data_IF_010948364828
#
_entry.id   IF_010948364828
#
_cell.length_a   1.000
_cell.length_b   1.000
_cell.length_c   1.000
_cell.angle_alpha   90.00
_cell.angle_beta   90.00
_cell.angle_gamma   90.00
#
_symmetry.space_group_name_H-M   'P 1'
#
loop_
_entity.id
_entity.type
_entity.pdbx_description
1 polymer ?
#
# COMPACT_ATOMS: atom_id res chain seq x y z
N UNK A 1 -9.04 18.63 -2.42
CA UNK A 1 -8.82 17.20 -2.13
C UNK A 1 -8.10 16.29 -3.08
N UNK A 2 -7.97 16.70 -4.59
CA UNK A 2 -7.59 16.58 -5.65
C UNK A 2 -5.78 16.34 -5.30
N UNK A 3 -5.97 17.59 -5.51
CA UNK A 3 -3.92 18.41 -4.99
C UNK A 3 -3.66 17.96 -4.01
N UNK A 4 -4.10 17.52 -2.73
CA UNK A 4 -4.37 17.35 -1.48
C UNK A 4 -4.06 16.01 -1.60
N UNK A 5 -4.54 14.87 -2.12
CA UNK A 5 -4.33 13.04 -2.65
C UNK A 5 -2.93 13.04 -3.36
N UNK A 6 -2.71 13.84 -4.60
CA UNK A 6 -1.47 13.51 -5.13
C UNK A 6 -0.44 13.99 -4.64
N UNK A 7 -0.31 15.48 -4.29
CA UNK A 7 0.99 15.67 -3.03
C UNK A 7 1.32 14.62 -2.27
N UNK A 8 0.35 14.15 -1.34
CA UNK A 8 0.49 12.89 -0.31
C UNK A 8 0.84 11.81 -1.05
N UNK A 9 0.14 11.00 -1.73
CA UNK A 9 0.38 9.94 -2.07
C UNK A 9 1.10 9.63 -3.05
N UNK A 10 1.46 10.48 -4.00
CA UNK A 10 2.31 10.43 -5.01
C UNK A 10 3.42 11.25 -5.09
N UNK A 11 3.40 12.43 -4.94
CA UNK A 11 4.36 13.20 -4.81
C UNK A 11 5.78 12.99 -4.09
N UNK A 12 4.77 13.12 -2.58
CA UNK A 12 5.50 12.60 -1.44
C UNK A 12 6.38 11.58 -1.26
N UNK A 13 5.15 10.22 -1.92
CA UNK A 13 6.63 9.42 -2.15
C UNK A 13 7.34 9.36 -3.02
N UNK A 14 7.70 9.75 -4.28
CA UNK A 14 8.35 10.08 -4.66
C UNK A 14 9.34 10.84 -4.98
N UNK A 15 9.37 11.56 -3.32
CA UNK A 15 10.43 12.52 -2.85
C UNK A 15 10.74 11.59 -2.16
N UNK A 16 10.09 11.07 -1.18
CA UNK A 16 10.66 10.39 0.28
C UNK A 16 11.53 9.00 -0.49
N UNK A 17 11.19 8.81 -1.58
CA UNK A 17 11.69 7.26 -2.24
C UNK A 17 13.79 8.07 -2.82
N UNK A 18 13.25 8.85 -3.45
CA UNK A 18 14.43 9.60 -4.08
C UNK A 18 15.38 10.32 -2.93
N UNK A 19 15.05 10.90 -1.68
CA UNK A 19 15.80 10.87 -0.57
C UNK A 19 15.91 9.22 -0.01
N UNK A 20 15.31 8.88 0.34
CA UNK A 20 16.24 7.67 0.78
C UNK A 20 17.25 6.59 0.23
N UNK A 21 17.01 6.67 -1.37
CA UNK A 21 17.57 5.60 -2.16
C UNK A 21 19.38 6.25 -1.76
N UNK A 22 19.44 7.62 -1.42
CA UNK A 22 20.89 7.89 -1.45
C UNK A 22 21.73 7.34 0.08
N UNK A 23 20.65 6.93 0.50
CA UNK A 23 20.88 6.16 2.04
C UNK A 23 21.65 5.19 2.10
N UNK A 24 21.25 4.25 0.88
CA UNK A 24 21.21 2.64 0.73
C UNK A 24 22.61 2.48 0.84
N UNK A 25 23.74 3.31 0.67
CA UNK A 25 25.63 3.04 0.51
C UNK A 25 25.92 2.03 -0.52
N UNK A 26 25.03 2.03 -1.49
CA UNK A 26 25.58 0.61 -2.44
C UNK A 26 25.65 -0.40 -1.75
N UNK A 27 24.91 -0.86 -0.85
CA UNK A 27 24.70 -2.42 0.39
C UNK A 27 23.03 -2.79 -0.53
N UNK A 28 22.27 -2.48 -1.21
CA UNK A 28 21.02 -2.24 -1.37
C UNK A 28 20.48 -1.93 -0.51
N UNK A 29 18.77 -2.42 -0.21
CA UNK A 29 17.64 -2.27 0.41
C UNK A 29 16.83 -2.63 0.08
N UNK A 30 15.60 -2.20 0.95
CA UNK A 30 14.10 -2.39 0.62
C UNK A 30 13.52 -1.26 0.76
N UNK A 31 12.39 -0.75 -0.49
CA UNK A 31 11.30 0.34 -0.21
C UNK A 31 9.78 -0.58 0.04
N UNK A 32 9.42 -0.03 0.51
CA UNK A 32 7.74 -0.62 0.83
C UNK A 32 7.24 0.26 0.68
N UNK A 33 6.21 0.74 -0.35
CA UNK A 33 5.12 1.52 -0.37
C UNK A 33 3.97 0.58 -0.11
N UNK A 34 2.93 1.92 0.45
CA UNK A 34 1.60 1.42 1.00
C UNK A 34 0.68 1.67 0.22
N UNK A 35 -0.14 0.97 -0.18
CA UNK A 35 -0.75 1.48 -1.52
C UNK A 35 -2.38 0.86 -0.83
N UNK A 36 -3.40 0.33 -1.61
CA UNK A 36 -4.52 -0.09 -1.00
C UNK A 36 -5.73 -0.76 -1.80
N UNK A 37 -6.23 -1.77 -1.53
CA UNK A 37 -7.11 -2.82 -2.68
C UNK A 37 -8.14 -2.10 -3.18
N UNK A 38 -8.22 -0.82 -3.13
CA UNK A 38 -9.14 0.03 -4.03
C UNK A 38 -8.89 0.05 -5.36
N UNK A 39 -7.63 -0.74 -5.70
CA UNK A 39 -6.43 -0.55 -7.36
C UNK A 39 -7.43 -1.95 -7.42
N UNK A 40 -8.18 -2.91 -6.76
CA UNK A 40 -8.54 -3.95 -7.23
C UNK A 40 -9.93 -4.38 -7.86
N UNK A 41 -10.60 -3.21 -6.09
CA UNK A 41 -12.12 -3.04 -5.71
C UNK A 41 -12.87 -1.66 -6.70
N UNK A 42 -11.90 -0.90 -7.12
CA UNK A 42 -12.59 0.07 -7.53
C UNK A 42 -14.29 0.84 -6.93
N UNK A 43 -14.01 1.09 -6.04
CA UNK A 43 -15.35 1.48 -5.34
C UNK A 43 -16.12 3.19 -5.79
N UNK A 44 -17.47 2.86 -5.94
CA UNK A 44 -17.70 4.11 -6.53
C UNK A 44 -17.66 5.55 -5.75
N UNK A 45 -17.97 6.51 -5.73
CA UNK A 45 -17.12 7.73 -5.22
C UNK A 45 -15.51 7.98 -4.82
N UNK A 46 -14.68 7.21 -5.56
CA UNK A 46 -13.55 6.81 -4.75
C UNK A 46 -12.37 7.55 -5.88
N UNK A 47 -12.86 8.09 -7.09
CA UNK A 47 -11.56 8.01 -8.31
C UNK A 47 -10.65 8.74 -8.06
N UNK A 48 -10.25 10.15 -7.43
CA UNK A 48 -9.72 10.85 -6.92
C UNK A 48 -8.40 9.61 -6.11
N UNK A 49 -8.79 8.76 -4.77
CA UNK A 49 -8.10 8.02 -4.00
C UNK A 49 -7.76 6.73 -4.94
N UNK A 50 -8.45 5.78 -5.68
CA UNK A 50 -8.31 5.20 -6.33
C UNK A 50 -6.93 5.53 -6.88
N UNK A 51 -7.45 6.79 -8.31
CA UNK A 51 -6.34 7.05 -8.95
C UNK A 51 -4.37 7.25 -8.40
N UNK A 52 -4.89 7.71 -7.22
CA UNK A 52 -3.44 7.97 -6.55
C UNK A 52 -2.92 6.61 -5.67
N UNK A 53 -3.59 5.97 -5.56
CA UNK A 53 -2.86 4.24 -5.36
C UNK A 53 -2.96 3.38 -6.08
N UNK A 54 -3.69 3.82 -7.52
CA UNK A 54 -3.04 2.98 -8.53
C UNK A 54 -1.95 3.56 -9.41
N UNK A 55 -1.56 4.92 -8.56
CA UNK A 55 -0.33 5.36 -9.28
C UNK A 55 0.77 4.94 -8.55
N UNK A 56 0.65 4.88 -7.41
CA UNK A 56 1.30 4.01 -5.79
C UNK A 56 2.47 2.90 -6.98
N UNK A 57 1.13 2.13 -6.85
CA UNK A 57 1.52 0.38 -8.06
C UNK A 57 2.05 0.71 -9.04
N UNK A 58 1.80 1.40 -9.77
CA UNK A 58 2.87 2.07 -11.34
C UNK A 58 3.90 2.15 -10.90
N UNK A 59 4.17 2.73 -9.96
CA UNK A 59 5.45 3.62 -9.64
C UNK A 59 6.41 2.19 -8.74
N UNK A 60 5.47 1.77 -7.86
CA UNK A 60 6.55 0.70 -7.45
C UNK A 60 6.95 -0.38 -8.37
N UNK A 61 6.15 -0.92 -9.29
CA UNK A 61 6.84 -1.61 -10.32
C UNK A 61 8.00 -0.87 -11.25
N UNK A 62 7.78 0.10 -11.82
CA UNK A 62 8.82 1.43 -12.58
C UNK A 62 9.70 1.38 -11.65
N UNK A 63 9.99 1.59 -10.42
CA UNK A 63 10.91 1.98 -9.37
C UNK A 63 11.43 0.51 -8.77
N UNK A 64 11.13 -0.76 -8.99
CA UNK A 64 11.67 -1.85 -9.20
C UNK A 64 12.48 -1.80 -10.54
N UNK A 65 12.58 -1.57 -11.41
CA UNK A 65 13.56 -2.05 -12.38
C UNK A 65 14.25 -1.40 -12.47
N UNK A 66 13.94 0.52 -12.31
CA UNK A 66 15.39 1.07 -12.44
C UNK A 66 16.21 1.00 -11.20
N UNK A 67 15.65 0.41 -9.97
CA UNK A 67 16.40 0.54 -8.75
C UNK A 67 17.16 -1.06 -8.14
N UNK A 68 17.25 -1.95 -9.34
CA UNK A 68 17.45 -3.12 -9.05
C UNK A 68 18.65 -3.57 -9.87
N UNK A 69 19.37 -2.89 -10.32
CA UNK A 69 21.05 -2.74 -10.59
C UNK A 69 21.66 -1.52 -9.01
N UNK A 70 20.78 -1.45 -8.63
CA UNK A 70 21.59 -1.04 -7.00
C UNK A 70 21.03 -1.94 -5.99
N UNK A 71 20.68 -3.12 -6.00
CA UNK A 71 20.07 -4.26 -5.30
C UNK A 71 19.15 -3.59 -4.34
N UNK A 72 18.42 -2.67 -4.98
CA UNK A 72 17.28 -2.15 -3.57
C UNK A 72 16.18 -2.76 -4.71
N UNK A 73 15.36 -3.58 -3.84
CA UNK A 73 14.09 -4.01 -4.01
C UNK A 73 12.70 -3.20 -3.43
N UNK A 74 12.05 -2.98 -4.74
CA UNK A 74 10.69 -1.92 -4.22
C UNK A 74 9.31 -2.91 -4.66
N UNK A 75 9.33 -3.23 -3.48
CA UNK A 75 7.36 -3.75 -3.73
C UNK A 75 6.16 -2.78 -2.75
N UNK A 76 5.16 -3.18 -2.77
CA UNK A 76 3.84 -2.41 -2.85
C UNK A 76 3.12 -3.54 -1.68
N UNK A 77 2.23 -2.89 -0.42
CA UNK A 77 1.28 -3.65 0.52
C UNK A 77 -0.05 -2.78 -0.08
N UNK A 78 -1.32 -3.77 -0.48
CA UNK A 78 -2.35 -3.00 -0.41
C UNK A 78 -3.43 -3.56 0.22
N UNK A 79 -3.73 -2.83 1.58
CA UNK A 79 -4.47 -3.58 2.85
C UNK A 79 -5.78 -3.22 2.21
N UNK A 80 -6.64 -4.10 2.39
CA UNK A 80 -8.36 -3.65 2.71
C UNK A 80 -8.69 -3.04 3.77
N UNK A 81 -10.11 -2.59 4.37
CA UNK A 81 -10.48 -1.90 4.93
C UNK A 81 -9.53 -2.70 6.62
N UNK A 82 -8.55 -1.53 7.11
CA UNK A 82 -8.04 -1.43 8.22
C UNK A 82 -8.35 -0.63 9.78
N UNK A 83 -8.82 -1.09 10.51
CA UNK A 83 -9.08 -0.25 11.96
C UNK A 83 -7.86 0.15 12.42
N UNK A 84 -7.60 1.85 11.80
CA UNK A 84 -6.60 2.38 12.15
C UNK A 84 -7.51 4.17 12.63
N UNK A 85 -6.86 4.69 13.35
CA UNK A 85 -7.27 6.01 13.56
C UNK A 85 -7.63 6.46 12.84
N UNK A 86 -7.29 6.67 11.48
CA UNK A 86 -8.04 6.95 10.29
C UNK A 86 -9.27 6.77 9.94
N UNK A 87 -9.44 5.62 10.23
CA UNK A 87 -10.72 4.87 10.07
C UNK A 87 -12.04 4.98 11.64
N UNK A 88 -11.30 5.08 12.25
CA UNK A 88 -12.62 5.83 13.95
C UNK A 88 -12.44 7.75 13.29
N UNK A 89 -11.55 8.31 13.05
CA UNK A 89 -11.74 9.37 12.67
C UNK A 89 -12.75 9.96 11.50
N UNK A 90 -12.58 9.17 10.49
CA UNK A 90 -13.06 9.01 9.48
C UNK A 90 -14.96 8.76 9.35
N UNK A 91 -15.45 8.35 11.11
CA UNK A 91 -16.65 7.76 11.49
C UNK A 91 -16.89 6.39 10.87
N UNK A 92 -16.33 5.94 9.93
CA UNK A 92 -16.80 4.68 9.04
C UNK A 92 -17.16 3.83 9.95
N UNK A 93 -16.74 3.22 11.12
CA UNK A 93 -16.85 2.20 12.28
C UNK A 93 -18.37 2.13 12.78
N UNK A 94 -18.90 1.18 12.97
CA UNK A 94 -20.29 1.03 13.93
C UNK A 94 -21.43 1.20 12.31
N UNK A 95 -21.12 1.76 11.30
CA UNK A 95 -22.18 2.51 10.10
C UNK A 95 -22.35 1.07 8.93
N UNK A 96 -23.50 1.03 8.53
CA UNK A 96 -23.89 -0.06 7.42
C UNK A 96 -22.76 0.06 6.42
N UNK A 97 -22.03 1.21 6.19
CA UNK A 97 -20.23 1.28 5.08
C UNK A 97 -19.72 -0.19 5.71
N UNK A 98 -19.09 0.25 7.08
CA UNK A 98 -18.30 -1.33 7.69
C UNK A 98 -18.83 -2.49 7.71
N UNK A 99 -20.49 -2.57 7.77
CA UNK A 99 -21.46 -3.91 7.89
C UNK A 99 -21.00 -4.13 6.49
N UNK A 100 -21.48 -3.30 5.25
CA UNK A 100 -21.23 -4.04 4.05
C UNK A 100 -19.51 -4.41 2.91
N UNK A 101 -18.93 -3.59 4.00
CA UNK A 101 -17.72 -4.20 3.60
C UNK A 101 -16.82 -5.28 4.18
N UNK A 102 -17.41 -5.69 5.56
CA UNK A 102 -17.31 -7.03 6.48
C UNK A 102 -18.26 -8.14 5.55
N UNK A 103 -18.99 -8.12 5.07
CA UNK A 103 -20.12 -8.76 4.39
C UNK A 103 -19.50 -9.46 3.01
N UNK A 104 -18.62 -7.96 2.17
CA UNK A 104 -18.02 -8.36 1.34
C UNK A 104 -16.24 -9.15 1.77
N UNK A 105 -15.93 -9.20 2.81
CA UNK A 105 -14.86 -9.90 2.71
C UNK A 105 -15.03 -11.22 3.50
N UNK A 106 -14.67 -12.44 2.32
CA UNK A 106 -14.57 -13.59 3.20
C UNK A 106 -13.96 -13.53 4.39
N UNK A 107 -13.40 -13.50 4.72
CA UNK A 107 -12.82 -13.51 5.86
C UNK A 107 -13.66 -13.22 7.31
N UNK A 108 -14.67 -12.65 7.18
CA UNK A 108 -16.08 -11.56 7.84
C UNK A 108 -15.24 -10.89 8.92
N UNK A 109 -14.59 -9.62 8.46
CA UNK A 109 -14.08 -9.36 9.17
C UNK A 109 -13.13 -7.83 8.97
N UNK A 110 -13.00 -6.58 9.51
CA UNK A 110 -11.99 -5.81 8.80
C UNK A 110 -10.84 -5.86 9.20
N UNK A 111 -9.73 -5.51 9.00
CA UNK A 111 -8.25 -6.41 9.39
C UNK A 111 -7.68 -5.25 10.40
N UNK A 112 -7.01 -5.93 11.27
CA UNK A 112 -6.09 -4.91 11.98
C UNK A 112 -4.57 -4.58 11.72
N UNK A 113 -3.94 -3.33 12.61
CA UNK A 113 -2.80 -3.51 11.89
C UNK A 113 -1.77 -4.37 12.03
N UNK A 114 -1.93 -5.24 12.81
CA UNK A 114 -1.33 -6.36 13.19
C UNK A 114 -1.57 -7.51 11.84
N UNK A 115 -2.33 -7.88 10.95
CA UNK A 115 -3.07 -7.86 9.77
C UNK A 115 -1.68 -7.75 8.51
N UNK A 116 -1.32 -6.56 8.89
CA UNK A 116 -0.55 -5.96 7.51
C UNK A 116 0.91 -5.65 7.99
N UNK A 117 1.52 -5.50 9.53
CA UNK A 117 2.98 -5.64 10.19
C UNK A 117 3.75 -7.07 9.84
N UNK A 118 3.20 -8.18 9.72
CA UNK A 118 4.07 -9.33 9.33
C UNK A 118 4.48 -9.43 7.58
N UNK A 119 3.71 -8.50 6.74
CA UNK A 119 3.99 -8.99 5.68
C UNK A 119 5.10 -7.54 5.27
N UNK A 120 4.87 -6.53 5.99
CA UNK A 120 6.19 -5.43 5.93
C UNK A 120 7.41 -5.95 6.73
N UNK A 121 7.32 -6.65 7.62
CA UNK A 121 8.67 -7.12 8.61
C UNK A 121 9.34 -8.83 7.32
N UNK A 122 8.24 -9.07 6.46
CA UNK A 122 8.94 -10.12 5.59
C UNK A 122 9.33 -9.49 4.38
N UNK A 123 8.77 -8.52 3.39
CA UNK A 123 9.39 -7.66 2.46
C UNK A 123 10.89 -6.58 3.05
N UNK A 124 10.85 -6.42 3.91
CA UNK A 124 12.01 -5.81 4.89
C UNK A 124 13.39 -6.88 4.94
N UNK A 125 12.69 -8.48 5.36
CA UNK A 125 14.15 -8.76 5.55
C UNK A 125 14.33 -9.16 4.47
N UNK A 126 15.51 -10.54 4.07
CA UNK A 126 16.30 -11.36 3.61
C UNK A 126 15.12 -12.37 3.07
N UNK A 127 14.27 -12.84 3.80
CA UNK A 127 13.43 -13.86 3.28
C UNK A 127 12.70 -13.76 1.55
N UNK A 128 12.29 -12.33 1.47
CA UNK A 128 12.23 -11.38 0.82
C UNK A 128 13.10 -10.88 -0.83
N UNK A 129 14.24 -11.86 -0.55
CA UNK A 129 15.32 -10.86 -1.20
C UNK A 129 15.14 -11.64 -2.36
N UNK A 130 14.42 -12.32 -3.18
CA UNK A 130 14.12 -12.10 -4.26
C UNK A 130 12.83 -11.90 -5.21
N UNK A 131 12.02 -10.99 -4.29
CA UNK A 131 10.75 -10.21 -4.25
C UNK A 131 11.37 -8.34 -4.92
N UNK A 132 10.81 -8.73 -6.07
CA UNK A 132 10.81 -6.50 -6.21
C UNK A 132 9.79 -6.57 -7.21
N UNK A 133 8.99 -5.66 -7.12
CA UNK A 133 7.43 -4.78 -8.13
C UNK A 133 6.54 -5.48 -7.79
N UNK A 134 6.34 -6.20 -6.48
CA UNK A 134 4.74 -6.95 -6.06
C UNK A 134 4.12 -6.07 -5.81
N UNK A 135 2.68 -6.20 -5.88
CA UNK A 135 1.98 -5.35 -4.71
C UNK A 135 1.19 -6.65 -4.38
N UNK A 136 1.37 -6.68 -2.90
CA UNK A 136 0.47 -7.74 -2.12
C UNK A 136 -0.32 -7.53 -1.77
N UNK A 137 -1.74 -7.66 -2.02
CA UNK A 137 -2.85 -7.73 -1.68
C UNK A 137 -3.40 -8.52 -0.53
N UNK A 138 -3.12 -7.52 0.84
CA UNK A 138 -3.99 -8.03 2.12
C UNK A 138 -5.02 -7.35 2.68
N UNK A 139 -6.09 -7.83 2.03
CA UNK A 139 -7.85 -7.39 2.33
C UNK A 139 -8.51 -8.35 2.94
N UNK A 140 -8.11 -9.60 3.60
CA UNK A 140 -9.09 -10.86 4.37
C UNK A 140 -10.29 -11.58 2.48
N UNK A 141 -9.60 -11.25 1.67
CA UNK A 141 -10.37 -11.76 0.01
C UNK A 141 -10.73 -10.74 -0.47
N UNK A 142 -11.60 -9.93 0.10
CA UNK A 142 -12.14 -8.98 -1.00
C UNK A 142 -10.82 -8.10 -2.65
N UNK A 143 -11.97 -8.21 -3.07
CA UNK A 143 -11.13 -8.20 -4.39
C UNK A 143 -12.15 -7.46 -5.42
#
# INVERSE_FOLDING_TARGET
LFHSHFNLNVLGLLLTTKEAVKYFNGEGGSVINISSAVTTLYPPASSVYTATKASVDAITVILSKELGAKNIRVNAINPGMIETEGVHSAGFLGTDFEKGMVAQTPLGRIGQPDDIAPAAVYLASSDSKYMTGQTLNISGGIR
#
